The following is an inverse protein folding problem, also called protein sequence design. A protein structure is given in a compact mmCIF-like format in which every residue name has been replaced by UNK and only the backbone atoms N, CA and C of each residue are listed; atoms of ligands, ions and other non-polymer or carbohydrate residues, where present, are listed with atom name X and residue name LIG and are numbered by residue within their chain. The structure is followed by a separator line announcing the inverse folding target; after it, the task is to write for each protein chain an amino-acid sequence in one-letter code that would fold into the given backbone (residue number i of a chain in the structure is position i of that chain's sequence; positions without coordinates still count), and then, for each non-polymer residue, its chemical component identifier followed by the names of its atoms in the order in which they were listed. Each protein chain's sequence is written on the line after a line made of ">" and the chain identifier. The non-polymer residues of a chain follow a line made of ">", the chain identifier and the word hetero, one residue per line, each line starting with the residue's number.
data_IF_416469226756
#
_entry.id   IF_416469226756
#
_cell.length_a   1.000
_cell.length_b   1.000
_cell.length_c   1.000
_cell.angle_alpha   90.00
_cell.angle_beta   90.00
_cell.angle_gamma   90.00
#
_symmetry.space_group_name_H-M   'P 1'
#
loop_
_entity.id
_entity.type
_entity.pdbx_description
1 polymer ?
#
# COMPACT_ATOMS: atom_id res chain seq x y z
N UNK A 1 -14.22 -8.03 -34.52
CA UNK A 1 -12.91 -8.14 -33.79
C UNK A 1 -13.45 -8.43 -32.11
N UNK A 2 -12.18 -8.56 -31.35
CA UNK A 2 -12.29 -8.04 -30.04
C UNK A 2 -11.77 -6.83 -29.87
N UNK A 3 -12.47 -6.38 -28.66
CA UNK A 3 -12.19 -4.79 -28.09
C UNK A 3 -10.51 -5.27 -27.94
N UNK A 4 -9.86 -3.79 -27.87
CA UNK A 4 -8.49 -3.57 -27.86
C UNK A 4 -8.43 -3.96 -26.12
N UNK A 5 -7.58 -4.08 -25.33
CA UNK A 5 -7.18 -4.12 -24.40
C UNK A 5 -7.58 -2.79 -23.65
N UNK A 6 -7.99 -2.56 -22.74
CA UNK A 6 -7.69 -1.26 -21.64
C UNK A 6 -6.11 -0.78 -21.39
N UNK A 7 -6.12 0.64 -21.57
CA UNK A 7 -4.68 0.62 -21.54
C UNK A 7 -4.05 0.73 -19.97
N UNK A 8 -3.80 -0.36 -19.62
CA UNK A 8 -3.44 -0.27 -17.74
C UNK A 8 -2.04 0.53 -17.75
N UNK A 9 -1.61 0.79 -18.61
CA UNK A 9 -0.21 1.46 -18.06
C UNK A 9 -0.71 3.26 -18.13
N UNK A 10 -1.74 3.56 -18.55
CA UNK A 10 -2.37 4.90 -18.64
C UNK A 10 -2.67 5.39 -17.24
N UNK A 11 -2.01 6.43 -16.72
CA UNK A 11 -2.19 7.29 -15.03
C UNK A 11 -4.05 7.93 -15.42
N UNK A 12 -4.47 8.13 -16.87
CA UNK A 12 -5.48 8.74 -16.93
C UNK A 12 -6.61 7.91 -17.41
N UNK A 13 -6.02 6.66 -17.70
CA UNK A 13 -7.27 5.03 -17.64
C UNK A 13 -7.50 4.67 -15.96
N UNK A 14 -6.58 4.42 -14.83
CA UNK A 14 -6.73 4.73 -13.33
C UNK A 14 -7.22 5.55 -12.88
N UNK A 15 -7.39 6.84 -12.70
CA UNK A 15 -8.03 8.09 -12.78
C UNK A 15 -9.45 7.86 -13.03
N UNK A 16 -9.98 7.78 -14.27
CA UNK A 16 -10.85 7.85 -14.63
C UNK A 16 -11.92 6.20 -14.35
N UNK A 17 -11.15 5.15 -14.27
CA UNK A 17 -11.84 3.74 -13.33
C UNK A 17 -11.86 4.32 -12.18
N UNK A 18 -10.98 4.63 -11.21
CA UNK A 18 -11.65 5.47 -9.69
C UNK A 18 -12.61 5.94 -9.53
N UNK A 19 -12.75 7.13 -11.02
CA UNK A 19 -13.77 8.38 -10.70
C UNK A 19 -15.29 7.66 -10.78
N UNK A 20 -15.05 6.87 -11.70
CA UNK A 20 -16.11 5.85 -12.12
C UNK A 20 -16.88 5.13 -11.25
N UNK A 21 -16.30 4.49 -10.61
CA UNK A 21 -16.07 3.10 -9.97
C UNK A 21 -15.48 3.23 -8.68
N UNK A 22 -15.94 4.06 -7.57
CA UNK A 22 -14.66 4.46 -6.53
C UNK A 22 -14.78 3.20 -5.55
N UNK A 23 -15.99 2.32 -5.36
CA UNK A 23 -16.00 1.41 -4.60
C UNK A 23 -14.66 0.35 -4.78
N UNK A 24 -14.49 -0.18 -3.41
CA UNK A 24 -13.30 -0.91 -3.04
C UNK A 24 -13.38 -2.14 -3.91
N UNK A 25 -12.30 -2.88 -4.66
CA UNK A 25 -12.19 -4.04 -4.97
C UNK A 25 -11.00 -4.51 -5.43
N UNK A 26 -10.99 -6.03 -5.05
CA UNK A 26 -9.80 -7.02 -5.15
C UNK A 26 -9.45 -7.20 -6.62
N UNK A 27 -8.28 -7.44 -7.37
CA UNK A 27 -7.72 -7.71 -8.27
C UNK A 27 -7.66 -9.44 -8.23
N UNK A 28 -6.94 -9.58 -6.67
CA UNK A 28 -6.93 -11.43 -6.40
C UNK A 28 -8.16 -11.96 -6.38
N UNK A 29 -8.04 -11.82 -4.78
CA UNK A 29 -8.89 -12.68 -3.54
C UNK A 29 -8.98 -11.65 -2.42
N UNK A 30 -9.81 -12.17 -1.94
CA UNK A 30 -10.24 -11.27 -0.52
C UNK A 30 -9.00 -11.03 0.72
N UNK A 31 -8.59 -9.74 1.31
CA UNK A 31 -7.22 -9.59 1.88
C UNK A 31 -6.64 -10.47 2.91
N UNK A 32 -7.95 -11.32 3.59
CA UNK A 32 -7.23 -12.49 4.40
C UNK A 32 -5.97 -13.24 3.39
N UNK A 33 -6.50 -13.88 2.29
CA UNK A 33 -6.12 -14.85 1.35
C UNK A 33 -4.28 -14.63 1.07
N UNK A 34 -3.95 -13.80 1.92
CA UNK A 34 -2.51 -13.10 2.30
C UNK A 34 -1.86 -13.41 3.20
N UNK A 35 -2.69 -13.64 4.29
CA UNK A 35 -2.25 -13.61 5.56
C UNK A 35 -1.50 -14.15 5.99
N UNK A 36 -1.16 -15.78 5.16
CA UNK A 36 0.01 -16.67 5.34
C UNK A 36 1.06 -16.23 5.21
N UNK A 37 1.16 -15.93 4.40
CA UNK A 37 2.62 -15.10 3.44
C UNK A 37 3.03 -13.85 4.10
N UNK A 38 2.01 -13.07 4.36
CA UNK A 38 2.32 -11.49 5.28
C UNK A 38 3.09 -11.97 6.75
N UNK A 39 2.32 -12.74 7.29
CA UNK A 39 2.35 -13.03 8.60
C UNK A 39 4.07 -14.12 8.86
N UNK A 40 4.57 -15.17 7.78
CA UNK A 40 5.50 -15.90 7.39
C UNK A 40 6.70 -14.53 6.67
N UNK A 41 6.46 -13.78 6.53
CA UNK A 41 7.29 -12.40 5.48
C UNK A 41 7.77 -11.76 7.07
N UNK A 42 6.65 -11.65 7.71
CA UNK A 42 7.24 -10.24 9.06
C UNK A 42 7.73 -10.69 10.30
N UNK A 43 7.70 -12.43 10.41
CA UNK A 43 8.04 -13.45 11.47
C UNK A 43 9.45 -13.46 11.06
N UNK A 44 9.88 -13.17 10.03
CA UNK A 44 11.22 -13.24 9.60
C UNK A 44 11.80 -12.04 9.30
N UNK A 45 11.55 -11.08 9.28
CA UNK A 45 12.16 -9.79 9.51
C UNK A 45 12.72 -9.58 10.46
N UNK A 46 14.11 -9.38 9.85
CA UNK A 46 15.14 -8.69 11.31
C UNK A 46 14.71 -7.52 11.97
N UNK A 47 14.22 -6.65 11.38
CA UNK A 47 13.26 -5.16 11.93
C UNK A 47 12.12 -5.73 12.40
N UNK A 48 11.99 -5.19 14.02
CA UNK A 48 11.15 -5.87 14.95
C UNK A 48 9.65 -4.72 14.62
N UNK A 49 9.89 -3.44 14.05
CA UNK A 49 8.75 -2.57 13.34
C UNK A 49 9.20 -2.09 12.15
N UNK A 50 8.82 -3.47 11.31
CA UNK A 50 8.94 -3.18 9.74
C UNK A 50 8.25 -2.56 8.73
N UNK A 51 8.23 -2.02 7.69
CA UNK A 51 7.84 -1.07 7.11
C UNK A 51 7.21 -1.77 6.01
N UNK A 52 5.81 -1.43 5.96
CA UNK A 52 5.32 -1.98 4.71
C UNK A 52 4.72 -1.01 3.43
N UNK A 53 5.45 -1.27 2.17
CA UNK A 53 5.09 -0.78 1.09
C UNK A 53 4.13 -1.50 0.10
N UNK A 54 2.79 -0.82 -0.06
CA UNK A 54 1.79 -1.72 -0.85
C UNK A 54 2.03 -0.52 -2.39
N UNK A 55 2.21 -1.54 -3.30
CA UNK A 55 2.68 -0.93 -4.24
C UNK A 55 0.96 -0.92 -5.37
N UNK A 56 0.95 0.17 -5.95
CA UNK A 56 -0.43 -0.40 -6.70
C UNK A 56 -1.66 -0.94 -5.67
N UNK A 57 -1.77 0.14 -5.20
CA UNK A 57 -2.83 -0.42 -3.70
C UNK A 57 -4.30 -0.28 -4.28
N UNK A 58 -4.78 0.57 -5.61
CA UNK A 58 -5.95 1.05 -5.83
C UNK A 58 -7.09 1.31 -4.98
N UNK A 59 -8.26 0.83 -4.83
CA UNK A 59 -9.17 0.97 -4.09
C UNK A 59 -9.15 -0.34 -3.45
N UNK A 60 -7.77 -1.49 -3.02
CA UNK A 60 -7.87 -2.67 -2.41
C UNK A 60 -8.18 -2.37 -0.44
N UNK A 61 -9.08 -2.87 -0.54
CA UNK A 61 -9.24 -2.98 1.44
C UNK A 61 -7.95 -3.92 1.81
N UNK A 62 -7.06 -4.56 1.32
CA UNK A 62 -5.54 -4.70 1.89
C UNK A 62 -5.31 -3.59 2.11
N UNK A 63 -5.33 -2.58 1.98
CA UNK A 63 -4.11 -1.49 2.76
C UNK A 63 -4.85 -1.27 3.97
N UNK A 64 -6.30 -1.51 4.83
CA UNK A 64 -7.38 -1.28 6.02
C UNK A 64 -6.40 -2.50 6.84
N UNK A 65 -6.61 -4.28 5.76
CA UNK A 65 -6.20 -4.90 6.27
C UNK A 65 -4.89 -5.24 7.01
N UNK A 66 -4.08 -4.51 6.32
CA UNK A 66 -2.54 -4.42 6.63
C UNK A 66 -2.31 -3.90 8.02
N UNK A 67 -3.64 -2.97 8.95
CA UNK A 67 -3.03 -2.58 10.15
C UNK A 67 -3.44 -3.70 10.70
N UNK A 68 -3.69 -4.56 10.84
CA UNK A 68 -3.98 -5.47 11.62
C UNK A 68 -2.55 -6.50 11.96
N UNK A 69 -1.72 -6.16 11.19
CA UNK A 69 -0.24 -6.60 11.08
C UNK A 69 1.06 -5.63 11.27
N UNK A 70 0.43 -4.76 11.91
CA UNK A 70 1.51 -3.72 12.19
C UNK A 70 0.84 -2.68 13.69
N UNK A 71 1.95 -2.37 14.43
CA UNK A 71 1.63 -1.34 15.49
C UNK A 71 1.18 0.01 15.27
N UNK A 72 1.36 0.40 14.45
CA UNK A 72 1.46 1.91 13.43
C UNK A 72 1.19 1.93 12.58
N UNK A 73 -0.20 2.72 12.00
CA UNK A 73 -0.45 2.66 10.94
C UNK A 73 0.22 3.42 9.79
N UNK A 74 1.56 4.10 10.72
CA UNK A 74 2.57 4.89 9.82
C UNK A 74 3.42 3.64 9.06
N UNK A 75 3.45 2.74 9.68
CA UNK A 75 4.31 1.90 9.23
C UNK A 75 4.14 0.99 7.49
N UNK A 76 2.62 1.61 7.60
CA UNK A 76 1.70 1.34 5.90
C UNK A 76 2.44 2.18 5.49
N UNK A 77 2.67 2.13 4.11
CA UNK A 77 2.61 3.23 3.14
C UNK A 77 1.65 2.93 1.89
N UNK A 78 0.59 3.69 1.58
CA UNK A 78 0.11 2.77 0.41
C UNK A 78 0.64 3.91 -0.89
N UNK A 79 1.02 3.47 -1.98
CA UNK A 79 1.40 3.93 -3.46
C UNK A 79 0.63 3.54 -4.65
N UNK A 80 0.45 4.47 -5.38
CA UNK A 80 -0.33 4.39 -6.47
C UNK A 80 0.02 5.43 -7.56
N UNK A 81 -0.57 4.39 -8.83
CA UNK A 81 0.01 5.47 -9.97
C UNK A 81 -1.53 6.94 -9.90
N UNK A 82 -2.31 6.22 -9.43
CA UNK A 82 -3.94 7.49 -9.27
C UNK A 82 -3.81 8.19 -8.30
N UNK A 83 -3.86 9.66 -8.58
CA UNK A 83 -4.28 10.31 -7.44
C UNK A 83 -5.65 10.33 -6.79
N UNK A 84 -6.81 10.00 -7.84
CA UNK A 84 -8.24 9.56 -7.46
C UNK A 84 -7.62 8.38 -6.02
N UNK A 85 -7.06 7.40 -6.34
CA UNK A 85 -7.27 6.11 -5.98
C UNK A 85 -7.02 6.49 -4.15
N UNK A 86 -5.69 7.37 -4.20
CA UNK A 86 -5.14 7.65 -3.20
C UNK A 86 -5.86 8.80 -2.45
N UNK A 87 -6.55 9.62 -3.19
CA UNK A 87 -7.56 10.39 -2.62
C UNK A 87 -9.14 9.70 -1.88
N UNK A 88 -9.56 8.79 -2.12
CA UNK A 88 -10.44 7.67 -2.04
C UNK A 88 -9.44 7.05 -1.08
N UNK A 89 -8.71 6.33 -1.07
CA UNK A 89 -7.90 5.36 -0.07
C UNK A 89 -7.48 6.16 1.14
N UNK A 90 -7.06 7.60 1.48
CA UNK A 90 -7.27 7.94 2.58
C UNK A 90 -8.40 8.87 3.15
N UNK A 91 -9.87 9.09 2.54
CA UNK A 91 -10.94 9.21 2.79
C UNK A 91 -11.71 8.19 3.52
N UNK A 92 -11.76 6.87 2.59
CA UNK A 92 -12.39 5.47 3.42
C UNK A 92 -11.50 5.42 4.51
N UNK A 93 -10.08 5.44 4.84
CA UNK A 93 -9.55 5.45 6.15
C UNK A 93 -10.06 6.74 7.22
N UNK A 94 -10.17 7.16 7.05
CA UNK A 94 -11.01 8.17 8.06
C UNK A 94 -12.15 7.96 8.79
N UNK A 95 -12.90 7.76 7.52
CA UNK A 95 -14.27 6.94 7.81
C UNK A 95 -14.51 5.64 8.28
N UNK A 96 -13.48 4.75 8.21
CA UNK A 96 -13.01 3.56 9.11
C UNK A 96 -12.79 3.92 10.14
N UNK A 97 -11.77 4.58 10.69
CA UNK A 97 -11.15 4.40 11.71
C UNK A 97 -11.67 6.01 12.51
N UNK A 98 -12.46 6.71 11.97
CA UNK A 98 -13.07 7.87 12.67
C UNK A 98 -13.19 8.10 14.41
N UNK A 99 -13.17 6.60 14.62
CA UNK A 99 -13.49 6.94 16.53
C UNK A 99 -11.92 6.91 17.12
N UNK A 100 -11.43 6.08 16.41
CA UNK A 100 -10.14 6.08 17.22
C UNK A 100 -9.64 8.00 16.61
N UNK A 101 -9.67 8.59 16.07
CA UNK A 101 -9.40 10.04 15.82
C UNK A 101 -10.19 10.53 16.88
N UNK A 102 -11.09 10.44 17.04
CA UNK A 102 -12.18 11.23 17.97
C UNK A 102 -12.07 10.84 19.39
N UNK A 103 -11.42 10.09 19.91
CA UNK A 103 -11.36 9.25 21.61
C UNK A 103 -10.06 10.13 21.61
N UNK A 104 -8.76 10.24 21.04
CA UNK A 104 -7.74 10.66 21.53
C UNK A 104 -8.04 12.24 21.28
N UNK A 105 -8.88 12.92 21.25
CA UNK A 105 -9.33 14.25 20.99
C UNK A 105 -10.31 14.63 22.68
N UNK A 106 -11.25 13.68 23.03
CA UNK A 106 -12.41 13.80 23.69
C UNK A 106 -11.36 13.34 25.60
N UNK A 107 -10.14 13.04 25.49
CA UNK A 107 -9.61 12.53 26.92
C UNK A 107 -9.48 13.78 27.80
N UNK A 108 -9.67 14.94 27.81
CA UNK A 108 -9.25 16.09 27.88
C UNK A 108 -10.47 16.82 28.48
N UNK A 109 -11.92 16.48 28.17
CA UNK A 109 -13.04 17.15 28.52
C UNK A 109 -14.30 15.91 28.99
N UNK A 110 -14.29 15.28 30.23
CA UNK A 110 -15.11 15.27 30.93
C UNK A 110 -15.19 14.76 32.49
N UNK A 111 -15.22 15.89 33.46
CA UNK A 111 -15.48 15.31 34.53
C UNK A 111 -17.11 15.98 35.07
N UNK A 112 -17.96 15.52 35.15
CA UNK A 112 -19.42 15.79 35.84
C UNK A 112 -20.40 16.25 34.91
N UNK A 113 -21.29 15.01 34.56
CA UNK A 113 -21.94 14.96 35.69
C UNK A 113 -23.11 14.18 35.53
N UNK A 114 -23.27 13.29 36.54
CA UNK A 114 -24.47 12.12 36.34
C UNK A 114 -26.06 12.08 35.89
N UNK A 115 -26.60 10.74 35.25
CA UNK A 115 -27.92 9.81 35.24
C UNK A 115 -27.99 10.60 34.44
N UNK A 116 -28.91 9.09 33.60
CA UNK A 116 -30.15 8.94 33.84
C UNK A 116 -30.10 7.73 32.63
N UNK A 117 -30.90 6.58 32.41
CA UNK A 117 -30.69 5.26 31.35
C UNK A 117 -31.59 5.36 29.87
N UNK A 118 -31.21 4.65 29.37
CA UNK A 118 -32.27 3.43 28.40
C UNK A 118 -31.71 2.81 27.50
N UNK A 119 -31.97 1.05 27.50
CA UNK A 119 -31.32 0.28 26.90
C UNK A 119 -31.70 -0.40 25.40
N UNK A 120 -30.97 0.05 24.69
CA UNK A 120 -31.23 -0.76 23.07
C UNK A 120 -29.85 -1.36 22.94
N UNK A 121 -30.20 -3.01 22.73
CA UNK A 121 -28.93 -4.06 22.19
C UNK A 121 -28.80 -3.88 20.62
N UNK A 122 -28.43 -4.29 19.85
CA UNK A 122 -28.08 -4.53 19.02
C UNK A 122 -26.29 -4.77 18.53
N UNK A 123 -26.05 -5.97 18.39
CA UNK A 123 -24.86 -6.97 17.79
C UNK A 123 -23.52 -6.70 17.57
N UNK A 124 -22.60 -7.03 18.33
CA UNK A 124 -21.56 -7.18 17.90
C UNK A 124 -20.96 -8.79 18.06
N UNK A 125 -20.27 -8.66 16.65
CA UNK A 125 -19.04 -9.71 16.81
C UNK A 125 -18.43 -9.13 15.42
N UNK A 126 -16.79 -8.85 15.39
CA UNK A 126 -15.96 -9.50 16.49
C UNK A 126 -15.10 -8.26 16.46
N UNK A 127 -14.42 -7.76 17.66
CA UNK A 127 -12.99 -7.39 17.84
C UNK A 127 -12.78 -6.96 19.42
N UNK A 128 -12.45 -8.14 20.33
CA UNK A 128 -12.18 -7.92 21.16
C UNK A 128 -10.72 -8.97 21.72
N UNK A 129 -9.49 -8.34 22.34
CA UNK A 129 -8.79 -7.95 22.64
C UNK A 129 -7.59 -6.96 22.79
N UNK A 130 -7.34 -6.64 23.79
CA UNK A 130 -5.92 -6.01 24.16
C UNK A 130 -6.71 -4.17 24.08
N UNK A 131 -6.67 -3.26 24.72
CA UNK A 131 -6.71 -1.97 24.84
C UNK A 131 -5.75 -2.16 26.02
N UNK A 132 -4.49 -1.30 25.65
CA UNK A 132 -3.40 -0.80 26.27
C UNK A 132 -3.56 0.83 26.28
N UNK A 133 -3.55 1.43 26.99
CA UNK A 133 -3.64 3.57 26.66
C UNK A 133 -2.80 3.66 25.78
N UNK A 134 -2.39 4.14 25.10
CA UNK A 134 -1.62 4.71 24.53
C UNK A 134 -1.48 6.76 24.70
N UNK A 135 -0.34 7.07 25.06
CA UNK A 135 -0.26 8.25 25.31
C UNK A 135 -0.66 9.30 24.17
N UNK A 136 -1.53 10.60 24.08
CA UNK A 136 -1.90 11.18 23.04
C UNK A 136 -1.00 11.70 22.22
N UNK A 137 -0.71 11.26 20.76
CA UNK A 137 -0.56 11.47 19.85
C UNK A 137 -0.81 12.48 19.05
N UNK A 138 -0.14 13.12 18.09
CA UNK A 138 -0.88 14.04 17.03
C UNK A 138 -1.71 13.34 16.32
N UNK A 139 -3.10 13.82 16.19
CA UNK A 139 -3.94 13.01 15.02
C UNK A 139 -3.88 12.48 13.54
N UNK A 140 -2.75 13.46 13.22
CA UNK A 140 -1.86 12.89 11.76
C UNK A 140 -1.17 11.82 11.72
N UNK A 141 -0.66 11.55 13.40
CA UNK A 141 0.16 10.21 13.48
C UNK A 141 -0.60 9.14 14.01
N UNK A 142 -1.74 8.86 13.30
CA UNK A 142 -3.12 7.43 13.51
C UNK A 142 -3.39 7.01 12.34
N UNK A 143 -3.15 7.96 11.23
CA UNK A 143 -2.68 7.21 9.72
C UNK A 143 -2.46 6.40 9.27
N UNK A 144 -2.39 5.85 7.82
CA UNK A 144 -1.57 5.26 7.21
C UNK A 144 -0.88 6.33 6.11
N UNK A 145 0.59 5.91 5.75
CA UNK A 145 0.91 6.68 4.94
C UNK A 145 0.14 6.58 3.25
N UNK A 146 0.35 7.75 2.33
CA UNK A 146 -0.30 7.57 1.16
C UNK A 146 -0.07 8.62 0.11
N UNK A 147 0.72 7.89 -0.91
CA UNK A 147 1.37 8.93 -1.69
C UNK A 147 0.91 8.48 -3.52
N UNK A 148 0.68 9.46 -4.17
CA UNK A 148 0.69 9.07 -5.82
C UNK A 148 2.39 8.62 -6.61
N UNK A 149 2.67 8.57 -7.09
CA UNK A 149 3.64 8.11 -7.57
C UNK A 149 4.08 7.34 -9.08
N UNK A 150 4.50 7.89 -10.56
CA UNK A 150 4.83 7.15 -11.52
C UNK A 150 6.15 6.43 -11.69
N UNK A 151 6.07 5.03 -11.29
CA UNK A 151 6.77 4.65 -11.14
C UNK A 151 7.84 4.46 -12.14
N UNK A 152 7.81 4.93 -13.30
CA UNK A 152 8.35 5.01 -14.58
C UNK A 152 9.20 6.48 -14.10
N UNK A 153 9.05 7.65 -13.33
CA UNK A 153 9.56 8.73 -13.32
C UNK A 153 10.46 8.79 -11.94
N UNK A 154 11.91 8.74 -12.20
CA UNK A 154 13.01 8.60 -10.86
C UNK A 154 12.64 9.99 -9.71
N UNK A 155 12.14 11.01 -10.75
CA UNK A 155 11.79 12.13 -9.65
C UNK A 155 10.50 12.20 -8.80
N UNK A 156 9.81 11.48 -9.76
CA UNK A 156 8.34 11.01 -8.69
C UNK A 156 8.47 9.82 -8.14
N UNK A 157 9.39 9.14 -7.85
CA UNK A 157 9.71 8.10 -6.62
C UNK A 157 10.24 8.66 -5.70
N UNK A 158 11.66 9.75 -6.01
CA UNK A 158 12.30 9.75 -5.31
C UNK A 158 10.83 10.96 -4.26
N UNK A 159 10.18 11.60 -4.57
CA UNK A 159 9.33 12.42 -4.03
C UNK A 159 8.56 11.76 -3.19
N UNK A 160 7.83 10.50 -3.53
CA UNK A 160 7.14 9.98 -2.72
C UNK A 160 7.93 9.49 -1.35
N UNK A 161 9.45 8.93 -2.13
CA UNK A 161 10.64 8.48 -0.66
C UNK A 161 10.76 9.45 0.10
N UNK A 162 10.64 10.67 -0.28
CA UNK A 162 11.80 11.74 0.85
C UNK A 162 10.65 12.58 1.67
N UNK A 163 9.28 12.66 1.20
CA UNK A 163 8.25 12.72 2.31
C UNK A 163 8.17 12.41 3.47
N UNK A 164 9.20 11.60 3.57
CA UNK A 164 9.64 10.93 4.75
C UNK A 164 10.62 11.28 5.48
N UNK A 165 11.52 12.03 5.09
CA UNK A 165 12.47 12.34 6.20
C UNK A 165 12.43 13.90 6.81
N UNK A 166 11.46 14.24 6.32
CA UNK A 166 11.24 15.94 7.57
C UNK A 166 10.36 16.04 8.44
N UNK A 167 10.04 14.75 9.26
CA UNK A 167 9.53 14.48 10.35
C UNK A 167 10.48 13.98 11.41
N UNK A 168 11.35 13.68 10.98
CA UNK A 168 12.16 12.68 11.89
C UNK A 168 13.87 13.43 11.73
N UNK A 169 14.09 14.72 11.85
CA UNK A 169 15.49 15.39 12.68
C UNK A 169 15.20 17.16 12.66
N UNK A 170 15.17 17.47 13.58
CA UNK A 170 15.71 19.24 13.91
C UNK A 170 17.24 18.76 14.10
N UNK A 171 17.95 18.22 13.36
CA UNK A 171 19.35 18.29 13.31
C UNK A 171 19.78 18.59 11.71
N UNK A 172 20.57 19.53 11.54
CA UNK A 172 20.90 20.28 9.93
C UNK A 172 22.29 18.87 9.76
N UNK A 173 21.43 18.05 9.07
CA UNK A 173 22.65 16.74 8.31
C UNK A 173 23.19 17.96 6.84
N UNK A 174 24.50 18.22 7.32
CA UNK A 174 25.26 18.98 6.19
C UNK A 174 25.38 18.44 5.02
N UNK A 175 24.25 18.45 4.06
CA UNK A 175 24.71 18.86 2.50
C UNK A 175 25.03 19.62 2.24
N UNK A 176 25.56 20.51 1.96
CA UNK A 176 26.68 21.25 0.90
C UNK A 176 27.57 20.34 0.47
N UNK A 177 26.87 19.81 -1.14
CA UNK A 177 27.47 19.97 -2.09
C UNK A 177 27.17 20.05 -3.09
N UNK A 178 27.73 21.05 -4.12
CA UNK A 178 27.50 21.57 -5.15
C UNK A 178 26.61 20.63 -6.33
N UNK A 179 25.31 20.46 -6.47
CA UNK A 179 24.75 20.38 -7.14
C UNK A 179 24.17 21.37 -8.49
N UNK A 180 25.66 21.70 -8.88
CA UNK A 180 25.81 22.55 -9.89
C UNK A 180 26.10 21.96 -11.00
N UNK A 181 24.80 20.93 -11.56
CA UNK A 181 24.55 21.06 -13.04
C UNK A 181 23.28 20.11 -13.18
N UNK A 182 22.41 21.06 -13.65
CA UNK A 182 21.21 20.67 -14.22
C UNK A 182 21.30 19.77 -15.47
N UNK A 183 21.14 18.65 -14.81
CA UNK A 183 20.75 17.78 -15.88
C UNK A 183 19.05 17.59 -15.95
N UNK A 184 18.56 18.42 -16.78
CA UNK A 184 17.29 18.59 -17.24
C UNK A 184 17.09 16.82 -18.12
N UNK A 185 16.75 15.62 -16.81
CA UNK A 185 16.31 14.91 -17.42
C UNK A 185 15.09 14.78 -18.19
N UNK A 186 14.93 14.69 -19.43
CA UNK A 186 14.28 14.57 -20.54
C UNK A 186 13.21 13.23 -19.93
N UNK A 187 11.77 13.53 -20.42
CA UNK A 187 10.95 12.97 -19.83
C UNK A 187 10.55 11.43 -20.94
N UNK A 188 11.29 11.03 -20.99
CA UNK A 188 11.16 10.39 -22.31
C UNK A 188 12.45 8.74 -21.84
N UNK A 189 11.76 7.84 -21.50
CA UNK A 189 11.94 6.61 -21.21
C UNK A 189 12.96 6.04 -22.12
N UNK A 190 12.53 6.10 -23.71
CA UNK A 190 13.20 5.72 -24.16
C UNK A 190 15.09 6.79 -24.90
N UNK A 191 15.17 7.53 -24.08
CA UNK A 191 16.51 8.52 -24.13
C UNK A 191 17.30 8.70 -22.49
N UNK A 192 17.42 6.67 -22.56
CA UNK A 192 18.40 6.62 -21.52
C UNK A 192 19.58 7.10 -21.75
N UNK A 193 20.02 7.83 -21.14
CA UNK A 193 21.66 8.60 -21.45
C UNK A 193 22.36 7.04 -21.38
N UNK A 194 23.38 7.37 -22.80
CA UNK A 194 24.26 6.33 -22.98
C UNK A 194 25.33 5.95 -22.22
N UNK A 195 26.17 6.41 -21.11
CA UNK A 195 26.84 6.23 -19.71
C UNK A 195 25.50 5.46 -19.45
N UNK A 196 24.26 5.22 -19.04
CA UNK A 196 23.22 4.50 -18.18
C UNK A 196 23.22 2.92 -18.78
N UNK A 197 23.11 2.81 -19.80
CA UNK A 197 23.20 1.60 -20.74
C UNK A 197 24.43 1.04 -20.74
N UNK A 198 25.88 2.10 -21.12
CA UNK A 198 27.10 1.62 -21.16
C UNK A 198 27.35 0.59 -19.89
N UNK A 199 26.86 1.06 -18.63
CA UNK A 199 27.02 0.88 -17.31
C UNK A 199 26.51 -0.22 -16.99
N UNK A 200 25.32 -0.83 -18.10
CA UNK A 200 24.34 -2.31 -17.73
C UNK A 200 23.90 -1.84 -17.00
N UNK A 201 21.73 -2.46 -16.64
CA UNK A 201 21.42 -2.00 -15.64
C UNK A 201 21.78 -3.04 -14.54
N UNK A 202 21.55 -2.83 -13.15
CA UNK A 202 21.39 -4.02 -12.16
C UNK A 202 20.83 -5.00 -12.84
N UNK A 203 21.24 -6.26 -12.77
CA UNK A 203 20.96 -7.34 -13.25
C UNK A 203 19.58 -8.07 -12.01
N UNK A 204 18.63 -7.86 -11.89
CA UNK A 204 17.43 -7.92 -10.88
C UNK A 204 17.68 -9.15 -9.90
N UNK A 205 18.37 -10.40 -10.76
CA UNK A 205 18.63 -11.84 -9.57
C UNK A 205 19.72 -11.32 -8.93
N UNK A 206 20.49 -10.47 -8.68
CA UNK A 206 21.49 -10.20 -7.95
C UNK A 206 21.13 -9.58 -6.95
N UNK A 207 19.62 -8.44 -7.31
CA UNK A 207 19.19 -8.01 -5.82
C UNK A 207 18.52 -8.41 -4.73
N UNK A 208 17.42 -9.36 -5.93
CA UNK A 208 16.74 -10.44 -4.95
C UNK A 208 16.88 -11.78 -5.00
N UNK A 209 16.55 -12.43 -3.91
CA UNK A 209 16.64 -14.03 -3.83
C UNK A 209 14.83 -14.58 -3.61
N UNK A 210 14.69 -15.40 -4.65
CA UNK A 210 13.30 -16.07 -4.49
C UNK A 210 13.31 -16.65 -3.35
N UNK A 211 12.38 -16.94 -2.22
CA UNK A 211 12.92 -17.67 -0.93
C UNK A 211 11.20 -18.34 -1.01
N UNK A 212 10.67 -18.30 -1.75
CA UNK A 212 8.65 -18.54 -1.60
C UNK A 212 8.22 -18.14 -3.18
N UNK A 213 7.35 -19.19 -3.51
CA UNK A 213 6.64 -19.55 -4.44
C UNK A 213 5.32 -20.40 -4.41
N UNK A 214 4.01 -19.32 -4.24
CA UNK A 214 3.17 -20.19 -3.54
C UNK A 214 2.04 -20.31 -4.91
N UNK A 215 1.09 -20.60 -4.82
CA UNK A 215 -0.66 -20.80 -5.47
C UNK A 215 -1.79 -20.68 -4.79
N UNK A 216 -2.38 -19.80 -5.27
CA UNK A 216 -3.50 -19.70 -4.87
C UNK A 216 -4.53 -19.48 -5.85
N UNK A 217 -5.49 -20.78 -5.39
CA UNK A 217 -7.14 -21.25 -6.47
C UNK A 217 -7.83 -20.06 -6.08
N UNK A 218 -8.33 -19.82 -6.97
CA UNK A 218 -9.35 -18.56 -6.55
C UNK A 218 -10.49 -19.39 -6.14
N UNK A 219 -11.65 -18.83 -5.26
CA UNK A 219 -12.61 -19.71 -5.08
C UNK A 219 -13.58 -19.23 -5.83
N UNK A 220 -14.05 -20.81 -6.65
CA UNK A 220 -14.76 -21.27 -7.91
C UNK A 220 -16.02 -20.33 -7.54
N UNK A 221 -16.26 -19.52 -8.93
CA UNK A 221 -17.55 -18.69 -8.67
C UNK A 221 -18.79 -19.57 -9.44
N UNK A 222 -19.79 -19.97 -8.59
CA UNK A 222 -20.95 -21.03 -8.53
C UNK A 222 -21.45 -21.18 -10.22
N UNK A 223 -21.30 -22.02 -10.57
CA UNK A 223 -21.25 -22.69 -11.71
C UNK A 223 -23.04 -22.22 -12.15
N UNK A 224 -23.48 -20.94 -13.12
CA UNK A 224 -24.61 -20.84 -13.43
C UNK A 224 -25.01 -22.14 -14.44
N UNK A 225 -25.85 -23.04 -13.69
CA UNK A 225 -26.40 -24.58 -14.33
C UNK A 225 -27.59 -23.80 -15.30
N UNK A 226 -27.25 -23.05 -16.56
CA UNK A 226 -27.86 -23.31 -17.32
C UNK A 226 -27.71 -23.83 -18.37
N UNK A 227 -28.50 -25.09 -18.60
CA UNK A 227 -28.45 -25.82 -20.24
C UNK A 227 -27.14 -26.40 -20.60
N UNK A 228 -27.18 -27.77 -20.36
CA UNK A 228 -26.49 -28.95 -21.30
C UNK A 228 -25.35 -28.48 -22.39
N UNK A 229 -24.60 -27.85 -21.69
CA UNK A 229 -23.29 -28.26 -21.95
C UNK A 229 -21.96 -28.01 -20.83
N UNK A 230 -20.85 -28.71 -20.23
CA UNK A 230 -20.02 -28.75 -19.65
C UNK A 230 -18.87 -28.42 -20.62
N UNK A 231 -18.92 -26.80 -20.34
CA UNK A 231 -17.75 -26.39 -20.79
C UNK A 231 -16.74 -26.00 -19.62
N UNK A 232 -15.67 -27.09 -20.08
CA UNK A 232 -14.73 -27.26 -18.78
C UNK A 232 -14.01 -25.88 -18.97
N UNK A 233 -13.78 -24.81 -17.89
CA UNK A 233 -13.01 -23.75 -17.74
C UNK A 233 -11.85 -24.38 -17.25
N UNK A 234 -10.62 -23.76 -17.94
CA UNK A 234 -9.24 -24.31 -17.53
C UNK A 234 -9.11 -23.66 -15.93
N UNK A 235 -8.34 -24.18 -14.87
CA UNK A 235 -8.42 -23.51 -13.81
C UNK A 235 -7.34 -22.20 -13.92
N UNK A 236 -8.12 -21.14 -13.35
CA UNK A 236 -7.18 -19.79 -12.93
C UNK A 236 -6.25 -20.30 -11.70
N UNK A 237 -4.90 -19.82 -11.54
CA UNK A 237 -4.19 -19.85 -10.56
C UNK A 237 -3.66 -18.65 -10.63
N UNK A 238 -3.18 -17.81 -9.28
CA UNK A 238 -2.88 -16.94 -9.05
C UNK A 238 -1.40 -17.33 -8.31
N UNK A 239 -0.17 -16.51 -8.87
CA UNK A 239 1.19 -16.61 -7.82
C UNK A 239 1.38 -15.69 -7.32
N UNK A 240 1.90 -16.22 -5.95
CA UNK A 240 2.72 -15.18 -4.97
C UNK A 240 4.17 -15.87 -5.25
N UNK A 241 4.91 -14.54 -5.18
CA UNK A 241 6.57 -14.62 -5.15
C UNK A 241 6.95 -13.90 -3.70
N UNK A 242 7.40 -14.37 -3.10
CA UNK A 242 7.92 -13.75 -1.64
C UNK A 242 9.82 -13.31 -1.94
N UNK A 243 10.33 -12.24 -2.14
CA UNK A 243 11.80 -12.02 -2.90
C UNK A 243 12.47 -11.53 -1.26
N UNK A 244 13.77 -12.24 -1.14
CA UNK A 244 13.98 -11.55 -0.22
C UNK A 244 15.51 -10.48 -1.00
N UNK A 245 15.67 -9.07 0.34
CA UNK A 245 16.53 -8.54 -0.48
C UNK A 245 17.76 -9.16 -0.28
N UNK A 246 18.70 -9.13 -1.40
CA UNK A 246 19.71 -9.60 -0.69
C UNK A 246 20.99 -8.34 0.08
N UNK A 247 22.09 -8.08 0.27
CA UNK A 247 23.34 -7.61 0.38
C UNK A 247 23.81 -6.99 -0.26
N UNK A 248 23.52 -7.24 -1.52
CA UNK A 248 24.31 -6.74 -2.57
C UNK A 248 23.91 -4.74 -2.71
N UNK A 249 24.26 -3.93 -2.52
CA UNK A 249 24.20 -2.44 -2.26
C UNK A 249 23.67 -1.92 -3.86
N UNK A 250 22.47 -1.22 -4.15
CA UNK A 250 22.18 -0.93 -4.74
C UNK A 250 23.19 0.85 -5.14
N UNK A 251 23.48 0.93 -5.91
CA UNK A 251 24.50 2.30 -6.03
C UNK A 251 22.92 3.05 -7.04
N UNK A 252 22.56 4.13 -6.14
CA UNK A 252 21.89 5.18 -7.55
C UNK A 252 22.91 6.40 -8.22
N UNK A 253 22.60 5.97 -9.78
CA UNK A 253 23.81 6.46 -10.60
C UNK A 253 23.55 7.92 -10.74
N UNK A 254 24.14 8.76 -10.33
CA UNK A 254 24.07 10.31 -10.50
C UNK A 254 23.80 10.62 -11.96
#
# INVERSE_FOLDING_TARGET
>A
MAPAPPPFGSQEYWNKRFTDNPKPFEWLEAPDALDPYIVDALNKSKDPNPQLLHIGCGTSLLSYHLRAHVEKPQQIHNLDYSDVAIKLGRGLEVEIFRSEVVASDQSLETFNHSSDGTRVKSSQAAIESVKEERPAGDPESSLMRWSSADLLNHTSILQACTAFTNHASNHPVGIEEDFGNKLSLDENLDDIPKKIADNGFPVPSTLWTLVGKFNIEPQATPETVNGNGTTHRPKVLHWIYVLERTNVPLFIRP
#
